data_IF_900872698058
#
_entry.id   IF_900872698058
#
_cell.length_a   1.000
_cell.length_b   1.000
_cell.length_c   1.000
_cell.angle_alpha   90.00
_cell.angle_beta   90.00
_cell.angle_gamma   90.00
#
_symmetry.space_group_name_H-M   'P 1'
#
loop_
_entity.id
_entity.type
_entity.pdbx_description
1 polymer ?
#
# COMPACT_ATOMS: atom_id res chain seq x y z
N UNK A 1 -8.31 -11.29 -1.83
CA UNK A 1 -9.38 -10.63 -3.04
C UNK A 1 -10.41 -9.98 -2.00
N UNK A 2 -10.64 -10.51 -0.78
CA UNK A 2 -12.04 -9.89 0.18
C UNK A 2 -12.00 -8.12 0.53
N UNK A 3 -10.41 -7.79 0.33
CA UNK A 3 -10.30 -6.01 0.67
C UNK A 3 -10.51 -5.49 -0.24
N UNK A 4 -9.95 -6.21 -1.40
CA UNK A 4 -10.06 -4.86 -3.05
C UNK A 4 -11.75 -4.81 -3.26
N UNK A 5 -12.38 -6.19 -3.35
CA UNK A 5 -13.94 -6.09 -3.17
C UNK A 5 -14.68 -5.09 -2.86
N UNK A 6 -14.24 -5.14 -1.14
CA UNK A 6 -14.87 -3.99 -0.18
C UNK A 6 -14.76 -2.75 -0.12
N UNK A 7 -13.75 -2.41 -1.32
CA UNK A 7 -12.99 -1.05 -1.21
C UNK A 7 -12.80 -0.75 -2.74
N UNK A 8 -13.25 -1.51 -3.67
CA UNK A 8 -13.51 -1.16 -5.32
C UNK A 8 -12.87 -0.16 -5.65
N UNK A 9 -14.95 1.01 -5.45
CA UNK A 9 -14.63 2.06 -5.59
C UNK A 9 -14.31 3.31 -5.26
N UNK A 10 -12.97 2.78 -3.70
CA UNK A 10 -12.66 4.00 -2.72
C UNK A 10 -10.72 3.46 -2.86
N UNK A 11 -10.63 2.25 -3.13
CA UNK A 11 -9.07 2.32 -2.91
C UNK A 11 -8.69 1.01 -4.24
N UNK A 12 -7.49 1.74 -4.90
CA UNK A 12 -7.08 0.71 -6.10
C UNK A 12 -5.95 0.02 -5.01
N UNK A 13 -5.35 -1.01 -5.27
CA UNK A 13 -4.57 -1.86 -4.65
C UNK A 13 -3.74 -1.99 -6.08
N UNK A 14 -2.25 -1.20 -5.64
CA UNK A 14 -1.26 -2.21 -6.46
C UNK A 14 -0.48 -2.63 -5.61
N UNK A 15 0.05 -3.82 -6.55
CA UNK A 15 0.97 -4.98 -6.38
C UNK A 15 2.12 -4.92 -7.10
N UNK A 16 3.54 -4.43 -6.13
CA UNK A 16 4.64 -4.37 -7.25
C UNK A 16 5.75 -5.42 -6.79
N UNK A 17 6.53 -6.11 -7.95
CA UNK A 17 7.26 -7.00 -8.06
C UNK A 17 9.14 -6.35 -7.45
N UNK A 18 9.39 -6.53 -6.83
CA UNK A 18 10.38 -5.68 -6.36
C UNK A 18 11.70 -6.56 -7.10
N UNK A 19 11.25 -7.91 -8.04
CA UNK A 19 12.75 -8.66 -7.99
C UNK A 19 12.42 -8.14 -9.89
N UNK A 20 11.37 -7.34 -10.48
CA UNK A 20 11.31 -7.01 -11.92
C UNK A 20 12.16 -5.88 -11.96
N UNK A 21 12.68 -5.28 -13.03
CA UNK A 21 13.12 -3.98 -13.01
C UNK A 21 12.46 -2.77 -12.85
N UNK A 22 10.98 -2.80 -13.00
CA UNK A 22 10.44 -1.54 -12.89
C UNK A 22 9.93 -1.50 -11.48
N UNK A 23 9.50 -2.47 -10.24
CA UNK A 23 9.57 -2.86 -9.41
C UNK A 23 10.99 -2.78 -8.23
N UNK A 24 12.34 -2.73 -8.90
CA UNK A 24 13.32 -2.41 -8.22
C UNK A 24 13.69 -1.13 -8.81
N UNK A 25 13.13 0.04 -9.84
CA UNK A 25 13.09 1.24 -9.76
C UNK A 25 12.35 1.85 -8.64
N UNK A 26 11.07 1.18 -8.35
CA UNK A 26 9.98 1.87 -7.65
C UNK A 26 10.47 1.96 -6.18
N UNK A 27 10.86 0.51 -5.92
CA UNK A 27 11.60 0.37 -4.38
C UNK A 27 12.24 1.13 -4.51
N UNK A 28 13.49 1.65 -5.09
CA UNK A 28 14.54 2.43 -4.75
C UNK A 28 13.98 3.94 -4.75
N UNK A 29 13.10 4.57 -5.68
CA UNK A 29 12.48 5.85 -5.30
C UNK A 29 11.68 5.40 -4.20
N UNK A 30 11.13 4.35 -3.58
CA UNK A 30 10.27 4.51 -2.32
C UNK A 30 10.80 4.19 -1.06
N UNK A 31 12.18 3.80 -1.57
CA UNK A 31 13.64 3.60 -0.45
C UNK A 31 13.15 2.48 0.90
N UNK A 32 12.47 1.30 -0.12
CA UNK A 32 12.08 0.25 0.59
C UNK A 32 13.69 -0.53 1.12
N UNK A 33 13.25 -0.40 1.93
CA UNK A 33 14.41 -1.62 2.68
C UNK A 33 14.57 -2.85 3.43
N UNK A 34 13.17 -3.12 3.65
CA UNK A 34 12.33 -4.33 3.69
C UNK A 34 11.21 -4.89 3.21
N UNK A 35 10.94 -5.73 2.86
CA UNK A 35 9.74 -6.50 2.09
C UNK A 35 9.17 -7.34 3.62
N UNK A 36 7.50 -7.72 2.83
CA UNK A 36 6.77 -6.80 2.70
C UNK A 36 7.04 -4.77 3.09
N UNK A 37 6.74 -4.02 2.29
CA UNK A 37 6.33 -2.93 2.78
C UNK A 37 5.12 -2.02 2.26
N UNK A 38 4.32 -1.52 2.55
CA UNK A 38 3.05 -0.53 2.19
C UNK A 38 2.87 0.91 2.32
N UNK A 39 2.86 1.46 1.38
CA UNK A 39 2.36 2.50 0.91
C UNK A 39 1.08 2.74 0.98
N UNK A 40 0.67 3.45 1.95
CA UNK A 40 -0.66 4.66 1.54
C UNK A 40 -0.74 5.62 0.66
N UNK A 41 -1.31 5.90 -0.13
CA UNK A 41 -1.21 7.41 -1.29
C UNK A 41 -2.47 7.68 -1.61
N UNK A 42 -2.68 9.03 -1.47
CA UNK A 42 -3.97 9.77 -1.55
C UNK A 42 -4.34 9.98 -2.77
N UNK A 43 -4.82 10.79 -3.19
CA UNK A 43 -5.71 11.08 -4.67
C UNK A 43 -4.65 12.20 -5.32
N UNK A 44 -3.84 13.02 -4.03
CA UNK A 44 -2.94 13.92 -4.79
C UNK A 44 -1.58 13.68 -5.21
N UNK A 45 -1.13 12.08 -5.13
CA UNK A 45 0.00 11.27 -4.81
C UNK A 45 0.63 11.51 -3.67
N UNK A 46 0.55 11.88 -2.84
CA UNK A 46 1.15 12.39 -1.18
C UNK A 46 1.38 11.10 -0.42
N UNK A 47 2.07 11.05 0.15
CA UNK A 47 2.38 9.17 0.91
C UNK A 47 1.81 9.71 2.29
N UNK A 48 0.67 9.08 2.66
CA UNK A 48 0.20 9.37 4.11
C UNK A 48 0.00 8.31 4.62
N UNK A 49 0.59 7.42 4.68
CA UNK A 49 1.27 6.32 5.97
C UNK A 49 2.15 5.25 5.04
N UNK A 50 3.34 4.32 5.85
CA UNK A 50 3.69 3.33 5.13
C UNK A 50 3.76 2.79 6.51
N UNK A 51 3.48 1.25 6.31
CA UNK A 51 3.92 0.07 7.35
C UNK A 51 4.94 -0.62 7.05
N UNK A 52 5.85 -1.47 7.56
CA UNK A 52 7.07 -2.35 7.09
C UNK A 52 6.45 -3.88 7.89
N UNK A 53 6.95 -5.12 6.85
CA UNK A 53 6.85 -5.77 7.82
C UNK A 53 5.23 -6.66 7.58
N UNK A 54 5.28 -7.74 8.08
CA UNK A 54 3.73 -8.74 7.43
C UNK A 54 3.14 -8.12 8.65
N UNK A 55 2.10 -7.64 7.61
CA UNK A 55 0.08 -6.86 7.98
C UNK A 55 -0.72 -8.34 8.13
N UNK A 56 -1.44 -8.00 9.23
CA UNK A 56 -3.22 -8.90 8.89
C UNK A 56 -3.93 -8.17 8.05
N UNK A 57 -4.94 -8.85 7.40
CA UNK A 57 -5.99 -8.68 6.75
C UNK A 57 -6.58 -7.23 7.87
N UNK A 58 -7.04 -7.32 8.93
CA UNK A 58 -7.42 -6.65 9.91
C UNK A 58 -6.59 -4.85 10.12
N UNK A 59 -5.36 -5.49 10.11
CA UNK A 59 -4.32 -4.27 10.42
C UNK A 59 -4.38 -3.41 8.94
N UNK A 60 -4.91 -4.00 7.89
CA UNK A 60 -4.68 -3.24 7.10
C UNK A 60 -6.13 -2.51 6.82
N UNK A 61 -7.24 -3.07 6.59
CA UNK A 61 -8.35 -2.74 7.10
C UNK A 61 -8.55 -1.70 7.95
N UNK A 62 -8.09 -1.59 9.14
CA UNK A 62 -7.83 -0.73 9.75
C UNK A 62 -7.74 0.51 9.72
N UNK A 63 -6.03 0.64 8.72
CA UNK A 63 -5.68 1.96 8.06
C UNK A 63 -6.13 2.69 7.31
N UNK A 64 -6.82 1.62 5.95
CA UNK A 64 -7.80 1.73 4.91
C UNK A 64 -9.21 2.83 6.13
N UNK A 65 -9.82 2.17 6.81
CA UNK A 65 -10.67 3.21 7.22
C UNK A 65 -10.62 4.56 7.97
N UNK A 66 -9.07 3.80 8.58
CA UNK A 66 -8.69 5.90 9.07
C UNK A 66 -8.54 6.52 8.10
N UNK A 67 -7.93 6.31 7.23
CA UNK A 67 -7.50 7.05 5.97
C UNK A 67 -8.76 7.51 4.93
N UNK A 68 -9.81 7.26 4.84
CA UNK A 68 -10.92 7.10 4.36
C UNK A 68 -12.00 8.44 5.32
N UNK A 69 -11.81 7.93 6.68
CA UNK A 69 -12.46 8.71 8.15
C UNK A 69 -12.25 10.72 7.69
N UNK A 70 -10.90 10.39 7.60
CA UNK A 70 -10.23 11.91 7.52
C UNK A 70 -11.00 12.82 5.78
#
# INVERSE_FOLDING_TARGET
>A
MALKEKYEDQVVFVIVDVGDQEGNRMANEFMVRYIPAFFYIDSNGEIVANDTGVLTKGNIESRIAQILDN
#
